data_IF_624357992733
#
_entry.id   IF_624357992733
#
_cell.length_a   1.000
_cell.length_b   1.000
_cell.length_c   1.000
_cell.angle_alpha   90.00
_cell.angle_beta   90.00
_cell.angle_gamma   90.00
#
_symmetry.space_group_name_H-M   'P 1'
#
loop_
_entity.id
_entity.type
_entity.pdbx_description
1 polymer ?
#
# COMPACT_ATOMS: atom_id res chain seq x y z
N UNK A 1 8.40 6.56 1.61
CA UNK A 1 8.00 7.19 2.75
C UNK A 1 6.75 8.83 2.43
N UNK A 2 6.37 9.21 2.82
CA UNK A 2 5.94 10.70 2.47
C UNK A 2 6.77 11.67 2.07
N UNK A 3 6.55 12.24 0.59
CA UNK A 3 7.20 13.47 0.27
C UNK A 3 6.36 14.69 0.25
N UNK A 4 7.18 15.67 0.15
CA UNK A 4 6.70 17.23 -0.54
C UNK A 4 7.23 17.42 -1.74
N UNK A 5 8.31 16.91 -2.30
CA UNK A 5 8.90 16.47 -3.78
C UNK A 5 9.67 15.59 -4.23
N UNK A 6 9.24 15.45 -5.40
CA UNK A 6 9.73 14.00 -6.27
C UNK A 6 11.35 13.84 -5.97
N UNK A 7 11.70 12.98 -5.77
CA UNK A 7 13.37 12.89 -5.83
C UNK A 7 13.65 13.14 -7.81
N UNK A 8 14.71 13.52 -8.04
CA UNK A 8 15.26 13.27 -9.34
C UNK A 8 15.01 12.23 -10.01
N UNK A 9 14.93 12.05 -11.19
CA UNK A 9 14.73 11.14 -12.55
C UNK A 9 13.28 9.68 -11.75
N UNK A 10 12.43 10.59 -10.55
CA UNK A 10 11.45 9.43 -10.30
C UNK A 10 10.97 9.07 -11.54
N UNK A 11 9.95 8.07 -11.47
CA UNK A 11 8.91 7.32 -12.16
C UNK A 11 8.21 8.30 -11.55
N UNK A 12 7.01 9.18 -12.03
CA UNK A 12 5.49 9.70 -11.38
C UNK A 12 4.29 8.57 -12.06
N UNK A 13 3.85 8.69 -10.97
CA UNK A 13 2.34 8.18 -10.83
C UNK A 13 1.08 8.37 -10.10
N UNK A 14 0.34 8.94 -11.53
CA UNK A 14 -0.88 9.45 -11.26
C UNK A 14 -2.23 8.52 -10.91
N UNK A 15 -2.52 8.39 -9.61
CA UNK A 15 -3.57 7.19 -9.09
C UNK A 15 -5.08 8.05 -8.95
N UNK A 16 -5.26 9.11 -9.60
CA UNK A 16 -6.70 9.50 -10.04
C UNK A 16 -7.12 8.83 -11.31
N UNK A 17 -8.43 9.42 -11.42
CA UNK A 17 -9.28 8.55 -12.56
C UNK A 17 -9.04 9.02 -13.62
N UNK A 18 -9.10 8.14 -15.02
CA UNK A 18 -8.42 9.31 -16.16
C UNK A 18 -8.65 10.21 -16.52
N UNK A 19 -10.04 10.51 -16.43
CA UNK A 19 -10.89 11.46 -16.73
C UNK A 19 -10.18 12.62 -16.01
N UNK A 20 -9.61 12.87 -15.04
CA UNK A 20 -8.90 13.73 -13.57
C UNK A 20 -7.29 14.12 -14.57
N UNK A 21 -7.08 12.55 -14.53
CA UNK A 21 -5.55 12.62 -15.68
C UNK A 21 -5.68 13.85 -16.43
N UNK A 22 -6.38 13.20 -17.39
CA UNK A 22 -6.82 14.14 -18.60
C UNK A 22 -6.50 15.38 -18.70
N UNK A 23 -7.40 15.62 -17.51
CA UNK A 23 -7.28 17.49 -16.94
C UNK A 23 -6.07 18.39 -16.69
N UNK A 24 -5.18 17.69 -16.24
CA UNK A 24 -3.79 17.93 -16.29
C UNK A 24 -3.54 17.07 -15.02
N UNK A 25 -2.08 16.58 -15.39
CA UNK A 25 -0.91 15.65 -14.43
C UNK A 25 0.46 16.44 -14.48
N UNK A 26 1.16 15.97 -13.70
CA UNK A 26 2.50 15.69 -13.71
C UNK A 26 3.36 15.60 -15.42
N UNK A 27 4.03 16.37 -15.70
CA UNK A 27 4.36 16.48 -16.90
C UNK A 27 5.67 14.76 -16.60
N UNK A 28 5.21 13.82 -17.84
CA UNK A 28 5.81 12.38 -17.67
C UNK A 28 5.40 11.70 -16.82
N UNK A 29 4.47 11.73 -15.61
CA UNK A 29 3.45 10.59 -15.13
C UNK A 29 2.75 10.20 -15.82
N UNK A 30 2.51 8.56 -15.45
CA UNK A 30 1.88 7.67 -16.38
C UNK A 30 0.06 7.69 -15.33
N UNK A 31 -0.65 7.34 -15.44
CA UNK A 31 -1.90 7.23 -14.97
C UNK A 31 -1.84 5.39 -14.65
N UNK A 32 -2.33 5.41 -13.80
CA UNK A 32 -2.06 3.72 -12.72
C UNK A 32 -2.83 3.81 -11.60
N UNK A 33 -3.76 2.97 -11.44
CA UNK A 33 -4.23 2.47 -10.47
C UNK A 33 -4.49 1.48 -9.88
N UNK A 34 -3.29 0.40 -9.27
CA UNK A 34 -3.36 -1.06 -9.30
C UNK A 34 -4.67 -1.65 -7.74
N UNK A 35 -5.12 -0.28 -7.08
CA UNK A 35 -6.14 -1.10 -5.76
C UNK A 35 -6.89 -1.73 -6.49
N UNK A 36 -7.52 -2.13 -7.71
CA UNK A 36 -8.15 -3.27 -8.00
C UNK A 36 -7.68 -4.60 -8.08
N UNK A 37 -6.36 -4.78 -8.17
CA UNK A 37 -5.36 -6.09 -7.78
C UNK A 37 -5.94 -6.85 -6.29
N UNK A 38 -6.24 -7.79 -6.48
CA UNK A 38 -6.70 -8.76 -5.14
C UNK A 38 -5.96 -10.28 -5.00
N UNK A 39 -4.36 -10.19 -5.05
CA UNK A 39 -3.70 -11.66 -5.31
C UNK A 39 -4.10 -12.37 -3.83
N UNK A 40 -4.08 -13.88 -4.32
CA UNK A 40 -4.29 -14.95 -3.17
C UNK A 40 -2.73 -15.26 -2.85
N UNK A 41 -1.91 -15.12 -1.90
CA UNK A 41 -0.60 -15.08 -1.17
C UNK A 41 -0.83 -16.13 -0.24
N UNK A 42 -1.38 -17.32 -0.36
CA UNK A 42 -1.29 -18.58 1.06
C UNK A 42 0.00 -19.14 0.92
N UNK A 43 0.18 -19.93 -0.53
CA UNK A 43 0.91 -20.97 -0.95
C UNK A 43 2.85 -19.85 -1.70
N UNK A 44 3.67 -20.61 -1.32
CA UNK A 44 5.15 -20.09 -2.27
C UNK A 44 4.94 -19.88 -3.92
N UNK A 45 4.16 -20.88 -4.01
CA UNK A 45 3.41 -21.12 -5.81
C UNK A 45 2.63 -19.84 -5.98
N UNK A 46 2.04 -19.53 -4.93
CA UNK A 46 1.08 -18.44 -4.99
C UNK A 46 2.15 -16.82 -4.98
N UNK A 47 2.51 -16.90 -3.92
CA UNK A 47 3.59 -15.69 -4.00
C UNK A 47 4.44 -15.45 -5.26
N UNK A 48 5.05 -17.12 -5.68
CA UNK A 48 6.22 -16.61 -6.97
C UNK A 48 5.64 -15.95 -8.09
N UNK A 49 3.93 -16.70 -8.19
CA UNK A 49 3.63 -16.24 -9.33
C UNK A 49 2.70 -14.79 -9.35
N UNK A 50 2.69 -14.22 -8.13
CA UNK A 50 2.35 -12.76 -7.85
C UNK A 50 3.44 -11.50 -8.14
N UNK A 51 5.04 -12.84 -7.49
CA UNK A 51 5.99 -11.45 -7.88
C UNK A 51 6.83 -11.98 -9.35
N UNK A 52 6.17 -12.70 -10.28
CA UNK A 52 6.43 -12.66 -11.77
C UNK A 52 5.34 -11.58 -12.20
N UNK A 53 3.94 -11.57 -11.74
CA UNK A 53 2.92 -10.48 -12.11
C UNK A 53 3.38 -8.99 -11.91
N UNK A 54 4.11 -8.97 -10.96
CA UNK A 54 4.79 -7.58 -10.42
C UNK A 54 6.23 -7.09 -11.32
N UNK A 55 6.93 -8.08 -11.57
CA UNK A 55 7.80 -7.91 -11.99
C UNK A 55 7.26 -7.95 -13.88
N UNK A 56 6.38 -8.79 -14.33
CA UNK A 56 5.68 -7.79 -15.54
C UNK A 56 5.39 -6.45 -15.80
N UNK A 57 4.90 -6.03 -14.42
CA UNK A 57 3.94 -4.53 -14.69
C UNK A 57 5.14 -4.29 -15.19
N UNK A 58 6.04 -4.27 -13.66
CA UNK A 58 7.33 -2.92 -13.60
C UNK A 58 7.85 -3.08 -14.79
N UNK A 59 8.43 -4.37 -15.56
CA UNK A 59 8.93 -3.87 -16.96
C UNK A 59 8.22 -3.10 -17.93
N UNK A 60 6.47 -3.13 -17.82
CA UNK A 60 5.86 -2.39 -18.90
C UNK A 60 5.95 -1.02 -18.84
N UNK A 61 5.91 -0.41 -17.39
CA UNK A 61 5.65 0.91 -16.86
C UNK A 61 6.79 1.53 -16.60
N UNK A 62 8.00 0.50 -17.01
CA UNK A 62 9.53 0.68 -16.89
C UNK A 62 9.79 1.09 -15.52
N UNK A 63 9.60 0.74 -14.40
CA UNK A 63 10.04 0.43 -13.33
C UNK A 63 11.46 -0.04 -13.15
N UNK A 64 12.21 0.36 -12.43
CA UNK A 64 13.63 -0.49 -12.24
C UNK A 64 14.16 0.14 -10.77
N UNK A 65 14.95 -1.14 -9.85
CA UNK A 65 15.44 -0.76 -8.39
C UNK A 65 16.24 0.38 -8.78
N UNK A 66 16.66 1.02 -9.60
CA UNK A 66 17.75 2.50 -9.42
C UNK A 66 17.23 3.42 -9.67
N UNK A 67 15.81 3.40 -10.19
CA UNK A 67 14.88 4.28 -10.14
C UNK A 67 13.34 4.65 -9.25
N UNK A 68 13.24 5.86 -8.45
CA UNK A 68 12.88 5.99 -7.18
C UNK A 68 11.27 5.55 -7.73
N UNK A 69 9.94 5.22 -7.36
CA UNK A 69 9.03 5.83 -7.71
C UNK A 69 8.11 6.72 -7.18
N UNK A 70 7.29 7.57 -7.42
CA UNK A 70 6.38 8.61 -6.61
C UNK A 70 5.06 8.22 -7.42
N UNK A 71 4.19 8.01 -5.83
CA UNK A 71 2.74 7.49 -6.22
C UNK A 71 1.89 9.20 -5.29
N UNK A 72 1.50 9.77 -6.30
CA UNK A 72 0.46 10.86 -6.17
C UNK A 72 -0.99 11.04 -6.48
N UNK A 73 -1.22 12.01 -5.44
CA UNK A 73 -2.93 11.42 -5.49
C UNK A 73 -3.49 12.71 -4.89
N UNK A 74 -4.82 13.45 -4.87
CA UNK A 74 -5.18 14.31 -3.55
C UNK A 74 -5.72 14.08 -2.82
N UNK A 75 -4.49 13.77 -1.52
CA UNK A 75 -4.79 13.13 -0.15
C UNK A 75 -4.41 11.59 0.17
N UNK A 76 -3.92 11.13 1.18
CA UNK A 76 -3.79 9.70 1.17
C UNK A 76 -4.80 8.90 1.38
N UNK A 77 -4.81 8.88 -0.12
CA UNK A 77 -6.21 7.89 -0.62
C UNK A 77 -6.12 6.53 -0.68
N UNK A 78 -6.83 5.42 -0.65
CA UNK A 78 -6.88 3.92 -0.86
C UNK A 78 -5.75 3.93 -2.32
N UNK A 79 -6.60 4.38 -3.19
CA UNK A 79 -6.00 4.24 -4.67
C UNK A 79 -4.74 4.42 -4.69
N UNK A 80 -3.90 5.57 -3.96
CA UNK A 80 -2.76 5.98 -3.93
C UNK A 80 -1.89 4.76 -2.93
N UNK A 81 -2.51 4.96 -1.75
CA UNK A 81 -2.01 4.20 -0.61
C UNK A 81 -1.67 2.61 -0.97
N UNK A 82 -2.32 1.99 -1.52
CA UNK A 82 -2.40 0.51 -2.43
C UNK A 82 -1.62 0.51 -3.48
N UNK A 83 -1.64 1.31 -3.94
CA UNK A 83 -1.01 1.05 -5.43
C UNK A 83 0.87 1.38 -5.05
N UNK A 84 1.18 2.74 -4.18
CA UNK A 84 2.45 2.62 -3.57
C UNK A 84 2.83 1.42 -2.63
N UNK A 85 1.50 0.91 -2.19
CA UNK A 85 2.45 -0.55 -1.41
C UNK A 85 2.44 -1.86 -2.40
N UNK A 86 1.71 -1.72 -3.50
CA UNK A 86 2.59 -2.98 -3.97
C UNK A 86 3.36 -2.82 -5.16
N UNK A 87 3.85 -1.81 -5.40
CA UNK A 87 4.89 -1.13 -6.26
C UNK A 87 5.87 -1.51 -4.78
N UNK A 88 5.81 -1.09 -3.69
CA UNK A 88 7.13 -1.34 -2.97
C UNK A 88 6.98 -2.04 -2.64
N UNK A 89 6.01 -3.05 -2.09
CA UNK A 89 5.85 -4.98 -2.12
C UNK A 89 6.91 -5.91 -3.65
N UNK A 90 6.85 -4.93 -4.65
CA UNK A 90 8.25 -5.55 -5.95
C UNK A 90 9.08 -5.36 -5.49
N UNK A 91 9.46 -4.74 -4.78
CA UNK A 91 10.90 -4.40 -3.87
C UNK A 91 11.67 -3.09 -4.52
N UNK A 92 10.56 -2.17 -4.86
CA UNK A 92 10.67 -0.70 -5.40
C UNK A 92 11.12 0.24 -4.38
N UNK A 93 11.75 1.47 -4.37
CA UNK A 93 11.93 2.24 -3.88
C UNK A 93 10.69 2.94 -4.27
N UNK A 94 9.70 3.38 -3.05
CA UNK A 94 8.69 4.41 -3.21
C UNK A 94 8.09 5.35 -2.54
N UNK A 95 8.06 6.50 -3.22
CA UNK A 95 7.55 7.72 -2.24
C UNK A 95 5.95 8.12 -2.28
N UNK A 96 5.22 8.92 -1.58
CA UNK A 96 3.78 9.46 -1.81
C UNK A 96 3.79 10.66 -1.48
N UNK A 97 3.31 11.19 -2.68
CA UNK A 97 2.99 12.65 -2.75
C UNK A 97 1.83 13.20 -2.40
N UNK A 98 0.85 13.56 -1.32
CA UNK A 98 -0.44 13.51 -1.35
C UNK A 98 -0.78 15.13 -1.55
N UNK A 99 -0.52 15.99 -1.73
CA UNK A 99 -0.07 17.56 -2.01
C UNK A 99 1.15 18.08 -1.74
N UNK A 100 0.90 19.83 -2.59
CA UNK A 100 2.03 20.37 -3.05
C UNK A 100 2.12 20.06 -4.28
N UNK A 101 1.60 18.88 -5.34
CA UNK A 101 2.03 19.05 -6.75
C UNK A 101 0.95 19.41 -7.66
N UNK A 102 -0.21 19.99 -6.69
CA UNK A 102 -1.59 20.15 -8.06
C UNK A 102 -0.93 21.96 -8.67
N UNK A 103 -0.51 22.67 -8.43
CA UNK A 103 0.06 23.60 -9.32
C UNK A 103 1.16 22.97 -10.57
N UNK A 104 1.57 22.12 -10.02
CA UNK A 104 2.50 21.58 -11.37
C UNK A 104 1.73 20.40 -12.30
N UNK A 105 0.72 20.30 -12.00
CA UNK A 105 -0.25 19.39 -12.49
C UNK A 105 -1.07 19.88 -13.94
N UNK A 106 0.16 20.32 -14.53
CA UNK A 106 -0.25 21.08 -16.14
C UNK A 106 -0.67 20.35 -17.25
N UNK A 107 0.29 19.17 -17.53
CA UNK A 107 0.41 18.62 -18.63
C UNK A 107 -1.15 17.65 -19.11
N UNK A 108 -1.38 17.75 -20.24
CA UNK A 108 -2.30 16.83 -20.99
C UNK A 108 -2.06 15.73 -21.65
N UNK A 109 -0.92 15.87 -22.11
CA UNK A 109 -0.24 15.04 -23.16
C UNK A 109 -0.43 13.20 -22.47
N UNK A 110 -0.85 12.38 -23.10
CA UNK A 110 -0.91 11.22 -23.13
C UNK A 110 0.90 10.33 -22.58
N UNK A 111 1.31 10.19 -21.49
CA UNK A 111 2.22 9.66 -21.59
C UNK A 111 2.43 8.30 -21.24
N UNK A 112 2.83 7.53 -22.78
CA UNK A 112 3.26 6.38 -22.48
C UNK A 112 4.65 5.96 -22.40
N UNK A 113 4.37 4.71 -21.34
CA UNK A 113 5.41 3.86 -20.67
C UNK A 113 6.24 3.76 -21.38
N UNK A 114 8.01 4.08 -21.64
CA UNK A 114 9.00 3.46 -21.66
C UNK A 114 9.72 1.64 -20.80
N UNK A 115 9.19 1.03 -21.59
CA UNK A 115 9.60 -0.41 -21.07
C UNK A 115 11.30 -0.70 -20.48
N UNK A 116 11.02 -1.31 -19.02
CA UNK A 116 12.46 -1.76 -18.77
C UNK A 116 12.18 -3.56 -19.43
N UNK A 117 13.36 -4.16 -18.46
CA UNK A 117 13.27 -5.67 -18.31
C UNK A 117 12.43 -5.63 -16.98
N UNK A 118 11.68 -6.80 -17.04
CA UNK A 118 10.40 -7.33 -16.14
C UNK A 118 11.78 -7.41 -14.99
N UNK A 119 11.52 -6.76 -13.84
CA UNK A 119 11.79 -7.52 -12.33
C UNK A 119 11.18 -7.21 -11.25
N UNK A 120 11.23 -7.52 -10.23
CA UNK A 120 10.43 -7.83 -8.86
C UNK A 120 11.23 -8.88 -7.83
N UNK A 121 11.50 -8.29 -6.59
CA UNK A 121 11.97 -9.03 -5.66
C UNK A 121 11.27 -8.67 -4.66
N UNK A 122 9.86 -9.87 -3.89
CA UNK A 122 9.12 -9.51 -3.52
C UNK A 122 9.64 -9.22 -1.99
N UNK A 123 8.92 -7.97 -1.30
CA UNK A 123 9.64 -7.64 -0.10
C UNK A 123 8.79 -8.28 0.89
N UNK A 124 9.11 -9.36 1.49
CA UNK A 124 8.87 -10.22 2.62
C UNK A 124 8.27 -9.24 3.96
N UNK A 125 9.31 -8.51 4.32
CA UNK A 125 9.72 -7.70 5.57
C UNK A 125 8.30 -7.05 5.50
N UNK A 126 7.40 -6.29 4.59
CA UNK A 126 6.29 -5.58 4.52
C UNK A 126 4.85 -6.54 4.48
N UNK A 127 5.12 -7.74 4.29
CA UNK A 127 3.88 -8.79 4.02
C UNK A 127 3.92 -9.56 4.91
N UNK A 128 2.66 -9.72 5.15
CA UNK A 128 1.90 -10.87 6.24
C UNK A 128 1.07 -11.69 4.90
N UNK A 129 1.16 -13.05 5.25
CA UNK A 129 0.07 -13.72 4.47
C UNK A 129 -0.91 -14.41 5.55
N UNK A 130 -1.88 -15.14 5.27
CA UNK A 130 -2.70 -15.47 5.90
C UNK A 130 -2.33 -16.61 7.59
N UNK A 131 -1.26 -17.46 6.90
CA UNK A 131 -0.65 -17.89 8.37
C UNK A 131 0.30 -17.17 8.43
N UNK A 132 0.77 -15.83 8.70
CA UNK A 132 1.77 -15.23 9.62
C UNK A 132 0.63 -14.19 10.20
N UNK A 133 -0.45 -14.11 9.58
CA UNK A 133 -0.97 -12.89 10.06
C UNK A 133 -1.77 -13.57 11.11
N UNK A 134 -2.19 -15.06 11.28
CA UNK A 134 -2.66 -15.83 12.26
C UNK A 134 -1.77 -16.36 13.13
N UNK A 135 -0.87 -15.63 13.16
CA UNK A 135 0.58 -16.07 14.67
C UNK A 135 0.87 -14.66 14.61
N UNK A 136 0.76 -13.42 14.47
CA UNK A 136 0.92 -12.43 14.15
C UNK A 136 0.50 -11.86 15.89
N UNK A 137 1.68 -11.56 16.70
CA UNK A 137 1.94 -10.93 18.03
C UNK A 137 0.63 -9.72 17.94
N UNK A 138 1.26 -8.76 17.44
CA UNK A 138 0.68 -7.56 17.26
C UNK A 138 0.02 -7.40 16.03
N UNK A 139 -1.13 -7.59 15.72
CA UNK A 139 -1.98 -7.56 14.76
C UNK A 139 -3.37 -6.42 15.28
N UNK A 140 -3.38 -5.95 14.12
CA UNK A 140 -4.08 -3.84 14.09
C UNK A 140 -4.87 -4.49 13.19
N UNK A 141 -6.46 -3.80 13.22
CA UNK A 141 -7.84 -4.19 12.44
C UNK A 141 -8.22 -2.52 12.18
N UNK A 142 -8.19 -1.98 11.30
CA UNK A 142 -7.67 -0.61 11.06
C UNK A 142 -9.01 -0.31 10.44
N UNK A 143 -10.23 -1.84 10.39
CA UNK A 143 -11.40 -1.03 10.09
C UNK A 143 -12.32 -0.07 11.23
N UNK A 144 -13.80 0.07 10.71
CA UNK A 144 -14.36 0.89 11.65
C UNK A 144 -14.76 0.08 13.31
N UNK A 145 -15.53 0.70 13.94
CA UNK A 145 -15.10 -0.18 15.33
C UNK A 145 -16.82 -0.99 15.27
N UNK A 146 -17.33 -0.66 14.85
CA UNK A 146 -18.80 -1.67 14.09
C UNK A 146 -18.30 -3.06 13.79
N UNK A 147 -17.55 -2.61 12.59
CA UNK A 147 -16.93 -3.59 11.69
C UNK A 147 -16.03 -4.38 12.37
N UNK A 148 -15.37 -4.07 13.76
CA UNK A 148 -14.15 -5.03 14.27
C UNK A 148 -15.41 -5.64 15.48
N UNK A 149 -16.49 -4.95 16.38
CA UNK A 149 -16.85 -5.94 17.24
C UNK A 149 -17.79 -6.74 16.32
N UNK A 150 -18.34 -6.51 15.36
CA UNK A 150 -18.76 -8.18 14.03
C UNK A 150 -18.35 -9.00 13.81
N UNK A 151 -17.10 -9.10 14.14
CA UNK A 151 -15.93 -10.11 14.32
C UNK A 151 -14.47 -9.43 13.34
N UNK A 152 -13.73 -10.15 14.37
CA UNK A 152 -12.45 -9.83 13.92
C UNK A 152 -11.17 -10.87 14.24
N UNK A 153 -10.03 -10.73 13.42
CA UNK A 153 -9.13 -12.23 13.63
C UNK A 153 -8.84 -11.75 15.25
N UNK A 154 -8.50 -13.29 15.75
CA UNK A 154 -8.51 -13.20 17.30
C UNK A 154 -7.26 -12.65 17.49
N UNK A 155 -7.52 -12.29 18.75
CA UNK A 155 -6.31 -11.53 19.18
C UNK A 155 -5.87 -10.06 18.48
N UNK A 156 -6.55 -9.60 17.53
CA UNK A 156 -6.10 -8.44 17.54
C UNK A 156 -6.64 -6.99 17.46
N UNK A 157 -6.31 -5.98 17.77
CA UNK A 157 -6.29 -4.46 18.57
C UNK A 157 -7.50 -3.90 17.76
N UNK A 158 -8.24 -3.18 17.72
CA UNK A 158 -9.11 -2.20 17.04
C UNK A 158 -8.39 -0.80 16.80
N UNK A 159 -7.95 -0.58 16.11
CA UNK A 159 -7.39 1.01 15.53
C UNK A 159 -8.17 1.55 14.71
N UNK A 160 -8.83 2.42 14.64
CA UNK A 160 -9.46 2.78 13.14
C UNK A 160 -9.11 3.66 12.45
N UNK A 161 -8.94 3.70 11.02
CA UNK A 161 -7.82 4.49 9.84
C UNK A 161 -7.72 5.77 10.17
N UNK A 162 -8.96 6.50 10.68
CA UNK A 162 -9.52 7.57 10.72
C UNK A 162 -8.87 8.34 11.98
N UNK A 163 -8.74 7.23 13.25
CA UNK A 163 -7.69 7.66 14.45
C UNK A 163 -6.26 7.49 13.53
N UNK A 164 -5.65 7.02 12.98
CA UNK A 164 -4.41 7.17 12.57
C UNK A 164 -4.09 8.44 11.65
N UNK A 165 -4.79 9.18 11.42
CA UNK A 165 -4.43 10.77 10.76
C UNK A 165 -4.44 11.64 11.49
N UNK A 166 -4.37 11.29 13.42
CA UNK A 166 -4.70 12.04 14.12
C UNK A 166 -3.70 12.27 14.92
N UNK A 167 -2.42 13.58 15.64
CA UNK A 167 -1.30 13.47 15.74
C UNK A 167 -1.41 13.00 17.20
N UNK A 168 -0.21 11.62 17.52
CA UNK A 168 0.06 11.31 18.65
C UNK A 168 -0.10 9.96 18.78
N UNK A 169 -0.33 9.35 17.70
CA UNK A 169 -0.82 8.12 17.18
C UNK A 169 0.37 6.64 18.37
N UNK A 170 1.19 7.09 18.00
CA UNK A 170 1.89 6.31 18.85
C UNK A 170 1.99 6.17 20.18
N UNK A 171 1.80 7.14 20.86
CA UNK A 171 1.46 7.46 22.22
C UNK A 171 0.24 6.51 22.81
N UNK A 172 -0.29 6.87 21.87
CA UNK A 172 -2.16 6.96 22.09
C UNK A 172 -2.21 4.75 22.01
N UNK A 173 -1.42 4.32 21.20
CA UNK A 173 -1.09 2.68 21.18
C UNK A 173 0.03 2.00 22.22
N UNK A 174 0.58 2.74 22.37
CA UNK A 174 1.96 2.67 23.78
C UNK A 174 3.05 1.81 22.58
N UNK A 175 2.98 2.58 21.67
CA UNK A 175 3.81 1.54 20.49
C UNK A 175 4.98 3.36 20.62
N UNK A 176 6.28 2.87 20.10
CA UNK A 176 7.44 3.56 19.77
C UNK A 176 7.74 2.95 18.60
N UNK A 177 8.89 3.59 17.96
CA UNK A 177 9.71 3.37 16.79
C UNK A 177 10.26 2.15 16.74
N UNK A 178 10.58 1.44 15.93
CA UNK A 178 10.88 0.09 16.04
C UNK A 178 10.39 -0.96 16.35
N UNK A 179 8.98 -0.56 17.18
CA UNK A 179 8.32 -1.77 17.15
C UNK A 179 7.73 -2.32 15.67
N UNK A 180 7.09 -3.52 16.01
CA UNK A 180 6.74 -4.31 15.42
C UNK A 180 5.05 -4.52 14.82
N UNK A 181 4.55 -4.49 13.74
CA UNK A 181 3.01 -4.11 13.78
C UNK A 181 2.27 -4.63 12.37
N UNK A 182 1.47 -5.41 12.58
CA UNK A 182 0.77 -5.84 11.68
C UNK A 182 -0.11 -5.44 11.41
N UNK A 183 -0.85 -5.14 10.15
CA UNK A 183 -2.16 -4.44 9.57
C UNK A 183 -3.02 -5.03 8.62
N UNK A 184 -4.04 -5.24 9.02
CA UNK A 184 -5.13 -5.86 8.06
C UNK A 184 -6.99 -4.58 7.99
N UNK A 185 -7.68 -4.52 7.60
CA UNK A 185 -8.61 -4.23 7.05
C UNK A 185 -10.16 -5.44 5.88
N UNK A 186 -10.97 -4.60 5.55
CA UNK A 186 -11.69 -5.71 4.86
C UNK A 186 -10.74 -6.20 3.76
N UNK A 187 -10.40 -5.31 2.67
CA UNK A 187 -9.73 -6.06 1.78
C UNK A 187 -7.98 -5.56 1.44
N UNK A 188 -7.49 -5.21 2.06
CA UNK A 188 -6.31 -4.56 2.17
C UNK A 188 -5.93 -3.33 1.57
N UNK A 189 -7.32 -2.52 1.71
CA UNK A 189 -6.91 -1.12 0.50
C UNK A 189 -7.03 0.38 1.91
N UNK A 190 -7.17 -0.08 3.26
CA UNK A 190 -7.30 0.55 4.46
C UNK A 190 -5.85 0.30 4.89
N UNK A 191 -5.65 -1.18 5.02
CA UNK A 191 -4.57 -1.55 5.52
C UNK A 191 -3.40 -0.35 4.87
N UNK A 192 -3.49 -0.76 3.42
CA UNK A 192 -2.00 -0.14 2.88
C UNK A 192 -1.61 1.78 3.19
N UNK A 193 -3.03 2.06 3.61
CA UNK A 193 -2.82 3.05 4.23
C UNK A 193 -2.23 3.68 5.51
N UNK A 194 -2.61 2.37 6.49
CA UNK A 194 -1.79 2.25 7.60
C UNK A 194 -0.49 2.36 7.89
N UNK A 195 -0.09 1.16 6.93
CA UNK A 195 1.19 1.06 6.70
C UNK A 195 1.95 1.77 6.25
N UNK A 196 1.75 2.97 5.72
CA UNK A 196 2.17 4.11 5.44
C UNK A 196 2.79 5.28 6.38
N UNK A 197 1.26 5.02 7.39
CA UNK A 197 1.27 6.06 8.26
C UNK A 197 2.28 5.75 9.13
N UNK A 198 2.09 4.86 9.80
CA UNK A 198 3.06 3.70 11.06
C UNK A 198 4.28 3.80 10.16
N UNK A 199 4.87 3.19 9.25
CA UNK A 199 6.03 3.66 8.39
C UNK A 199 6.71 4.98 8.84
N UNK A 200 5.56 6.43 8.38
CA UNK A 200 6.41 7.07 8.35
C UNK A 200 6.43 7.69 10.33
N UNK A 201 5.54 7.12 10.95
CA UNK A 201 6.07 7.05 12.49
C UNK A 201 7.58 6.27 13.11
N UNK A 202 8.27 5.62 12.12
CA UNK A 202 9.27 4.50 12.32
C UNK A 202 8.65 3.31 12.77
N UNK A 203 7.22 3.06 12.90
CA UNK A 203 7.02 1.66 13.00
C UNK A 203 7.26 0.50 12.05
N UNK A 204 8.39 -0.74 12.20
CA UNK A 204 8.36 -1.60 11.34
C UNK A 204 6.43 -2.48 11.16
N UNK A 205 5.86 -1.58 10.23
CA UNK A 205 4.82 -2.37 10.09
C UNK A 205 4.78 -3.18 8.98
N UNK A 206 4.07 -4.44 9.00
CA UNK A 206 3.66 -5.25 8.20
C UNK A 206 1.75 -5.37 7.69
N UNK A 207 2.18 -5.43 6.51
CA UNK A 207 0.57 -5.45 6.18
C UNK A 207 -0.28 -6.92 5.33
N UNK A 208 -0.90 -7.37 5.98
CA UNK A 208 -1.74 -8.80 5.69
C UNK A 208 -2.98 -8.12 4.52
N UNK A 209 -2.29 -8.34 3.83
CA UNK A 209 -2.67 -7.57 2.44
C UNK A 209 -4.18 -8.34 2.06
N UNK A 210 -4.81 -9.45 2.04
CA UNK A 210 -5.91 -10.86 2.29
C UNK A 210 -6.86 -10.00 3.03
N UNK A 211 -6.92 -9.70 4.30
CA UNK A 211 -7.31 -8.77 5.00
C UNK A 211 -8.74 -9.88 5.90
N UNK A 212 -9.67 -9.66 5.72
CA UNK A 212 -11.16 -10.09 6.60
C UNK A 212 -11.63 -10.65 5.41
N UNK A 213 -11.96 -10.88 4.29
CA UNK A 213 -11.97 -11.64 2.64
C UNK A 213 -11.31 -12.47 2.68
N UNK A 214 -10.13 -12.39 2.47
CA UNK A 214 -9.57 -13.70 2.68
C UNK A 214 -9.62 -14.50 3.92
N UNK A 215 -9.54 -13.88 4.81
CA UNK A 215 -9.48 -14.57 6.14
C UNK A 215 -10.78 -15.23 6.17
N UNK A 216 -11.70 -14.95 6.36
CA UNK A 216 -13.03 -15.45 6.11
C UNK A 216 -13.66 -16.33 5.59
N UNK A 217 -12.84 -16.25 3.79
CA UNK A 217 -12.82 -16.62 2.82
C UNK A 217 -12.42 -17.77 2.81
N UNK A 218 -11.49 -18.59 3.85
CA UNK A 218 -10.31 -19.54 3.99
C UNK A 218 -10.82 -20.57 5.68
N UNK A 219 -12.13 -19.77 6.21
CA UNK A 219 -12.72 -20.36 6.93
C UNK A 219 -12.40 -20.66 8.26
N UNK A 220 -11.07 -19.35 8.39
CA UNK A 220 -11.01 -18.99 9.48
C UNK A 220 -11.88 -18.58 11.12
N UNK A 221 -11.53 -18.86 12.07
CA UNK A 221 -12.43 -18.38 13.28
C UNK A 221 -12.49 -16.92 13.50
N UNK A 222 -13.32 -16.23 14.01
CA UNK A 222 -13.74 -14.77 14.21
C UNK A 222 -13.95 -14.73 15.85
N UNK A 223 -13.20 -13.76 16.77
CA UNK A 223 -13.74 -12.94 17.94
C UNK A 223 -14.51 -12.10 17.56
N UNK A 224 -15.62 -11.98 18.83
CA UNK A 224 -16.21 -10.64 18.89
C UNK A 224 -16.46 -9.86 20.06
#
# INVERSE_FOLDING_TARGET
MIVQQAPKNALLIDTRAPQLYATGHLSGALNLDLSPISPRLHTPADLAAFEESLANLNGQIGATPDRPVVVYDQGLTGAAGRTAYLLALSGLEVHLWPSGWETQATSTEPVQPTPSQPWAKLNRDILLTLEEAARYPNLVDVRRPEEFAAGHIPGARSLPLDQLFQPGVLSRLELKPGDEVGVYCRSGTRSAVAFWILQSEGIKAKNYLGSMLDWQGSGQEVEK
#
